data_IF_982772282575
#
_entry.id   IF_982772282575
#
_cell.length_a   1.000
_cell.length_b   1.000
_cell.length_c   1.000
_cell.angle_alpha   90.00
_cell.angle_beta   90.00
_cell.angle_gamma   90.00
#
_symmetry.space_group_name_H-M   'P 1'
#
loop_
_entity.id
_entity.type
_entity.pdbx_description
1 polymer ?
#
# COMPACT_ATOMS: atom_id res chain seq x y z
N UNK A 1 -14.21 36.67 -9.13
CA UNK A 1 -14.06 36.49 -8.06
C UNK A 1 -12.14 36.58 -8.00
N UNK A 2 -11.59 36.62 -7.22
CA UNK A 2 -10.19 36.22 -6.95
C UNK A 2 -10.18 34.96 -6.58
N UNK A 3 -9.05 34.34 -7.35
CA UNK A 3 -8.79 33.04 -6.37
C UNK A 3 -8.08 33.24 -5.37
N UNK A 4 -8.50 32.14 -4.33
CA UNK A 4 -7.79 32.06 -3.09
C UNK A 4 -6.21 31.95 -3.01
N UNK A 5 -5.85 30.89 -4.03
CA UNK A 5 -4.32 30.93 -4.19
C UNK A 5 -3.57 32.19 -4.83
N UNK A 6 -4.31 32.56 -5.73
CA UNK A 6 -3.60 34.39 -6.36
C UNK A 6 -3.69 34.97 -4.94
N UNK A 7 -4.33 35.47 -4.44
CA UNK A 7 -4.58 36.33 -3.29
C UNK A 7 -3.51 35.89 -2.53
N UNK A 8 -3.31 34.82 -1.78
CA UNK A 8 -2.04 34.18 -0.90
C UNK A 8 -0.67 34.59 -1.65
N UNK A 9 -0.25 33.89 -2.93
CA UNK A 9 1.03 34.69 -3.47
C UNK A 9 1.09 35.97 -3.34
N UNK A 10 0.04 36.65 -4.07
CA UNK A 10 0.45 38.04 -4.24
C UNK A 10 0.40 38.82 -2.46
N UNK A 11 -0.17 38.65 -1.73
CA UNK A 11 -0.08 39.25 -0.17
C UNK A 11 1.79 38.31 0.46
N UNK A 12 2.42 37.04 -0.62
CA UNK A 12 3.78 36.67 -0.19
C UNK A 12 4.66 37.89 -1.25
N UNK A 13 4.02 37.96 -2.25
CA UNK A 13 5.05 39.29 -3.03
C UNK A 13 4.59 40.39 -2.12
N UNK A 14 3.93 41.13 -1.61
CA UNK A 14 3.57 42.28 -1.42
C UNK A 14 4.02 42.70 0.08
N UNK A 15 4.74 41.09 0.77
CA UNK A 15 5.30 41.36 2.09
C UNK A 15 6.73 41.25 1.83
N UNK A 16 7.38 41.16 0.08
CA UNK A 16 8.97 41.00 0.02
C UNK A 16 9.46 39.47 -0.12
N UNK A 17 8.62 39.09 -0.32
CA UNK A 17 9.07 37.35 -0.70
C UNK A 17 9.28 37.98 -1.81
N UNK A 18 10.52 36.92 -2.55
CA UNK A 18 10.93 36.46 -3.61
C UNK A 18 9.71 35.57 -4.38
N UNK A 19 9.80 35.35 -5.84
CA UNK A 19 8.85 35.29 -6.48
C UNK A 19 8.48 33.25 -6.64
N UNK A 20 9.65 32.57 -6.19
CA UNK A 20 9.69 31.25 -6.18
C UNK A 20 9.82 30.89 -4.49
N UNK A 21 9.53 31.86 -3.54
CA UNK A 21 8.98 31.90 -2.55
C UNK A 21 7.92 31.96 -1.94
N UNK A 22 6.93 32.97 -2.24
CA UNK A 22 5.97 32.53 -2.58
C UNK A 22 5.09 31.84 -3.16
N UNK A 23 5.76 31.26 -4.20
CA UNK A 23 5.03 30.45 -5.02
C UNK A 23 5.44 28.93 -4.08
N UNK A 24 6.50 28.41 -3.42
CA UNK A 24 6.29 27.22 -2.61
C UNK A 24 5.60 27.39 -1.27
N UNK A 25 5.71 28.88 -1.08
CA UNK A 25 4.56 28.39 0.23
C UNK A 25 2.92 28.59 0.10
N UNK A 26 2.75 29.00 -1.41
CA UNK A 26 1.73 28.78 -1.96
C UNK A 26 1.01 27.47 -2.44
N UNK A 27 2.08 26.82 -2.27
CA UNK A 27 1.92 25.30 -2.89
C UNK A 27 1.65 24.12 -1.50
N UNK A 28 2.82 24.68 -0.52
CA UNK A 28 2.63 24.57 0.77
C UNK A 28 1.21 24.38 1.78
N UNK A 29 0.64 25.71 0.99
CA UNK A 29 -0.91 25.68 1.76
C UNK A 29 -1.95 24.71 1.13
N UNK A 30 -1.37 24.47 -0.44
CA UNK A 30 -2.31 23.69 -1.04
C UNK A 30 -2.02 22.25 -0.64
N UNK A 31 -0.76 21.62 -0.20
CA UNK A 31 -0.46 21.02 0.19
C UNK A 31 -0.82 20.36 1.59
N UNK A 32 -1.12 21.24 2.44
CA UNK A 32 -1.59 21.31 3.67
C UNK A 32 -2.68 20.75 4.01
N UNK A 33 -3.80 20.26 3.14
CA UNK A 33 -4.86 20.06 2.92
C UNK A 33 -5.98 21.11 4.20
N UNK A 34 -5.56 21.66 4.49
CA UNK A 34 -6.58 22.89 5.38
C UNK A 34 -6.95 24.50 4.31
N UNK A 35 -6.94 24.37 3.41
CA UNK A 35 -7.41 25.78 3.19
C UNK A 35 -9.27 26.00 3.40
N UNK A 36 -9.47 26.88 4.30
CA UNK A 36 -11.11 27.14 4.33
C UNK A 36 -11.45 27.98 3.13
N UNK A 37 -12.11 27.32 1.73
CA UNK A 37 -12.70 28.18 0.75
C UNK A 37 -14.35 28.28 1.06
N UNK A 38 -14.83 29.75 0.90
CA UNK A 38 -15.94 29.79 1.23
C UNK A 38 -16.45 29.56 2.74
N UNK A 39 -15.60 29.87 4.02
CA UNK A 39 -15.64 29.22 5.53
C UNK A 39 -15.94 28.09 5.53
N UNK A 40 -15.64 26.83 4.70
CA UNK A 40 -15.80 25.27 5.03
C UNK A 40 -14.31 24.84 4.63
N UNK A 41 -14.23 23.62 5.11
CA UNK A 41 -12.99 22.42 4.69
C UNK A 41 -13.10 22.53 3.00
N UNK A 42 -12.06 22.33 2.42
CA UNK A 42 -12.50 22.44 1.18
C UNK A 42 -11.77 20.77 1.20
N UNK A 43 -12.86 20.03 -0.41
CA UNK A 43 -12.93 18.80 -0.94
C UNK A 43 -11.58 19.04 -1.38
N UNK A 44 -10.97 17.41 -1.81
CA UNK A 44 -9.67 17.22 -2.67
C UNK A 44 -9.64 17.89 -3.94
N UNK A 45 -11.15 17.70 -4.65
CA UNK A 45 -11.62 18.25 -6.13
C UNK A 45 -11.32 19.69 -6.11
N UNK A 46 -12.24 20.67 -5.01
CA UNK A 46 -12.01 22.07 -4.74
C UNK A 46 -10.79 22.48 -4.80
N UNK A 47 -10.16 21.77 -3.84
CA UNK A 47 -8.47 22.49 -3.57
C UNK A 47 -7.82 22.27 -4.80
N UNK A 48 -7.86 20.92 -5.91
CA UNK A 48 -7.17 20.99 -7.20
C UNK A 48 -7.64 21.90 -8.07
N UNK A 49 -9.28 22.12 -8.11
CA UNK A 49 -9.71 23.33 -9.40
C UNK A 49 -9.20 24.74 -8.78
N UNK A 50 -9.10 24.69 -7.18
CA UNK A 50 -8.74 26.62 -7.25
C UNK A 50 -7.47 26.83 -7.51
N UNK A 51 -6.71 25.65 -7.22
CA UNK A 51 -4.98 25.88 -7.41
C UNK A 51 -4.56 25.25 -8.84
N UNK A 52 -4.83 25.19 -9.28
CA UNK A 52 -4.38 24.86 -10.46
C UNK A 52 -4.94 25.64 -11.91
N UNK A 53 -6.12 26.13 -11.74
CA UNK A 53 -6.72 27.39 -12.36
C UNK A 53 -6.69 28.66 -12.09
N UNK A 54 -5.23 29.01 -10.73
CA UNK A 54 -4.80 29.87 -10.50
C UNK A 54 -3.77 30.09 -11.44
N UNK A 55 -3.62 32.43 -11.87
CA UNK A 55 -2.79 32.69 -12.97
C UNK A 55 -1.12 32.81 -12.27
N UNK A 56 -0.84 32.17 -11.53
CA UNK A 56 0.63 32.68 -10.98
C UNK A 56 1.35 31.77 -11.32
N UNK A 57 1.04 30.28 -11.50
CA UNK A 57 1.80 29.30 -11.80
C UNK A 57 2.33 29.98 -13.60
N UNK A 58 1.54 30.37 -14.28
CA UNK A 58 1.97 31.10 -15.72
C UNK A 58 2.96 31.64 -15.79
N UNK A 59 3.05 32.56 -14.68
CA UNK A 59 4.53 33.25 -14.44
C UNK A 59 5.14 33.24 -13.52
N UNK A 60 5.45 31.90 -13.14
CA UNK A 60 6.70 31.61 -12.39
C UNK A 60 8.11 31.27 -12.87
N UNK A 61 9.37 31.51 -12.62
CA UNK A 61 10.19 31.04 -13.10
C UNK A 61 10.36 29.59 -13.61
N UNK A 62 11.62 28.79 -14.34
CA UNK A 62 11.45 27.49 -14.30
C UNK A 62 12.21 26.77 -12.92
N UNK A 63 12.98 28.00 -12.32
CA UNK A 63 13.86 27.06 -11.02
C UNK A 63 12.46 27.56 -9.72
N UNK A 64 11.42 27.95 -9.80
CA UNK A 64 10.26 27.65 -8.81
C UNK A 64 9.87 26.26 -9.31
N UNK A 65 9.78 25.64 -10.34
CA UNK A 65 9.62 24.08 -10.44
C UNK A 65 10.50 23.20 -10.34
N UNK A 66 11.54 23.37 -9.73
CA UNK A 66 12.72 22.53 -9.19
C UNK A 66 12.64 22.38 -7.87
N UNK A 67 11.87 23.20 -7.34
CA UNK A 67 11.80 22.97 -5.91
C UNK A 67 11.25 22.43 -5.46
N UNK A 68 11.62 21.20 -3.84
CA UNK A 68 10.48 19.88 -4.18
C UNK A 68 9.42 20.22 -3.62
N UNK A 69 8.63 21.59 -2.82
CA UNK A 69 7.23 21.65 -2.80
C UNK A 69 6.40 21.92 -4.28
N UNK A 70 7.33 22.58 -4.89
CA UNK A 70 6.19 22.59 -6.29
C UNK A 70 6.57 21.14 -7.02
N UNK A 71 7.66 20.29 -7.34
CA UNK A 71 7.47 19.29 -7.75
C UNK A 71 6.22 18.34 -6.96
N UNK A 72 6.30 18.32 -5.79
CA UNK A 72 5.43 17.66 -5.11
C UNK A 72 3.88 18.41 -5.38
N UNK A 73 3.87 19.42 -5.66
CA UNK A 73 2.47 20.09 -5.96
C UNK A 73 2.10 19.16 -7.42
N UNK A 74 3.24 19.27 -8.53
CA UNK A 74 2.94 18.64 -9.60
C UNK A 74 2.74 17.31 -9.70
N UNK A 75 3.16 16.35 -8.92
CA UNK A 75 3.21 15.28 -8.52
C UNK A 75 1.73 14.85 -7.97
N UNK A 76 0.61 15.79 -7.12
CA UNK A 76 -0.31 15.86 -6.82
C UNK A 76 -1.24 15.83 -7.58
N UNK A 77 -1.13 16.95 -8.71
CA UNK A 77 -1.77 17.21 -10.05
C UNK A 77 -1.88 15.81 -10.89
N UNK A 78 -0.48 15.24 -10.93
CA UNK A 78 -0.41 14.36 -12.03
C UNK A 78 -1.17 12.76 -11.22
N UNK A 79 -1.30 12.87 -10.51
CA UNK A 79 -2.55 11.65 -9.44
C UNK A 79 -3.71 11.91 -8.87
N UNK A 80 -4.42 12.87 -9.79
CA UNK A 80 -5.80 13.64 -9.66
C UNK A 80 -6.24 13.42 -11.41
N UNK A 81 -7.68 12.89 -11.02
CA UNK A 81 -8.21 13.24 -12.10
C UNK A 81 -9.76 14.66 -12.74
N UNK A 82 -9.62 15.33 -11.69
CA UNK A 82 -10.52 16.39 -11.61
C UNK A 82 -10.00 17.38 -12.54
N UNK A 83 -8.54 18.32 -12.29
CA UNK A 83 -8.47 19.51 -13.12
C UNK A 83 -7.42 18.74 -14.57
N UNK A 84 -7.90 19.69 -15.70
CA UNK A 84 -7.27 19.49 -16.93
C UNK A 84 -6.21 21.08 -16.66
N UNK A 85 -5.35 21.30 -16.55
CA UNK A 85 -4.03 22.25 -17.42
C UNK A 85 -3.30 21.70 -18.40
N UNK A 86 -3.40 21.93 -19.62
CA UNK A 86 -2.54 20.91 -20.19
C UNK A 86 -1.26 22.39 -20.84
N UNK A 87 -1.99 23.21 -20.88
CA UNK A 87 -1.19 24.38 -21.25
C UNK A 87 0.05 24.70 -20.52
N UNK A 88 -0.19 24.53 -19.00
CA UNK A 88 0.88 24.71 -18.15
C UNK A 88 1.99 23.31 -18.25
N UNK A 89 1.09 22.14 -18.02
CA UNK A 89 1.95 21.30 -18.50
C UNK A 89 3.16 20.98 -19.62
N UNK A 90 2.79 21.60 -20.67
CA UNK A 90 2.91 21.86 -22.03
C UNK A 90 4.26 23.08 -21.83
N UNK A 91 3.86 24.17 -20.93
CA UNK A 91 5.35 24.68 -20.90
C UNK A 91 6.10 24.25 -19.56
N UNK A 92 5.73 23.47 -18.54
CA UNK A 92 6.61 22.97 -17.75
C UNK A 92 7.58 21.57 -18.54
N UNK A 93 6.68 20.82 -19.63
CA UNK A 93 7.73 20.00 -20.58
C UNK A 93 9.17 20.85 -21.27
N UNK A 94 8.49 22.00 -21.87
CA UNK A 94 9.37 22.54 -22.58
C UNK A 94 10.92 23.28 -21.63
N UNK A 95 10.59 24.10 -20.48
CA UNK A 95 11.35 24.55 -19.64
C UNK A 95 12.04 23.78 -18.66
N UNK A 96 11.52 22.50 -17.83
CA UNK A 96 11.81 22.20 -17.15
C UNK A 96 11.56 20.33 -17.35
N UNK A 97 11.58 19.54 -18.04
CA UNK A 97 11.13 18.24 -18.49
C UNK A 97 11.82 17.56 -17.12
N UNK A 98 13.18 17.72 -16.78
CA UNK A 98 13.40 16.53 -15.85
C UNK A 98 12.53 16.92 -14.47
N UNK A 99 11.59 17.50 -14.06
CA UNK A 99 11.14 17.98 -13.04
C UNK A 99 9.45 17.70 -13.69
N UNK A 100 9.23 17.47 -14.58
CA UNK A 100 7.92 17.14 -15.07
C UNK A 100 8.18 15.24 -14.63
N UNK A 101 9.51 14.84 -15.44
CA UNK A 101 9.65 13.07 -15.61
C UNK A 101 10.17 12.72 -14.51
N UNK A 102 9.90 13.84 -13.12
CA UNK A 102 10.42 13.31 -11.94
C UNK A 102 8.80 12.75 -11.22
N UNK A 103 8.34 13.93 -11.15
CA UNK A 103 6.77 14.47 -10.97
C UNK A 103 6.05 13.33 -11.59
N UNK A 104 5.96 12.62 -12.30
CA UNK A 104 5.45 11.37 -13.57
C UNK A 104 6.26 10.15 -12.47
N UNK A 105 7.09 10.05 -12.53
CA UNK A 105 7.73 9.22 -11.37
C UNK A 105 6.92 8.86 -9.80
N UNK A 106 6.43 10.10 -9.57
CA UNK A 106 6.22 10.04 -8.13
C UNK A 106 5.05 9.77 -8.11
N UNK A 107 4.14 9.85 -9.08
CA UNK A 107 2.34 10.03 -9.40
C UNK A 107 1.70 9.25 -9.39
N UNK A 108 2.51 7.68 -9.29
CA UNK A 108 1.53 6.54 -9.48
C UNK A 108 1.01 6.20 -10.76
N UNK A 109 1.22 7.02 -12.01
CA UNK A 109 0.82 6.76 -13.32
C UNK A 109 1.64 5.74 -14.07
N UNK A 110 2.54 5.10 -13.41
CA UNK A 110 3.06 4.08 -13.86
C UNK A 110 2.31 2.77 -13.93
N UNK A 111 1.33 2.49 -13.19
CA UNK A 111 0.11 1.73 -13.05
C UNK A 111 -1.50 1.82 -13.43
N UNK A 112 -1.55 3.30 -13.70
CA UNK A 112 -3.00 3.85 -14.22
C UNK A 112 -2.73 4.11 -15.63
N UNK A 113 -2.89 3.80 -16.20
CA UNK A 113 -3.20 3.66 -18.06
C UNK A 113 -4.04 4.73 -18.32
N UNK A 114 -5.40 4.93 -17.77
CA UNK A 114 -6.71 4.75 -17.87
C UNK A 114 -6.73 6.43 -17.47
N UNK A 115 -5.78 7.04 -16.71
CA UNK A 115 -5.67 8.39 -15.91
C UNK A 115 -5.74 9.30 -17.02
N UNK A 116 -6.73 10.61 -16.94
CA UNK A 116 -6.81 11.65 -18.11
C UNK A 116 -5.74 12.34 -18.06
N UNK A 117 -4.85 11.92 -16.82
CA UNK A 117 -3.32 12.52 -17.29
C UNK A 117 -1.88 11.69 -17.69
N UNK A 118 -2.15 10.74 -18.27
CA UNK A 118 -1.96 9.86 -19.37
C UNK A 118 -2.13 10.40 -20.78
N UNK A 119 -3.06 10.95 -21.09
CA UNK A 119 -3.71 11.30 -22.52
C UNK A 119 -3.16 12.90 -22.49
N UNK A 120 -2.90 13.57 -21.50
CA UNK A 120 -1.99 14.93 -21.90
C UNK A 120 -0.32 14.39 -21.70
N UNK A 121 0.34 13.80 -21.18
CA UNK A 121 1.48 13.05 -21.50
C UNK A 121 1.85 12.89 -23.06
N UNK A 122 0.62 12.21 -23.26
CA UNK A 122 0.57 11.94 -24.88
C UNK A 122 0.65 12.82 -25.85
N UNK A 123 -0.18 13.69 -26.04
CA UNK A 123 -0.42 14.48 -26.35
C UNK A 123 1.06 16.01 -26.15
N UNK A 124 1.78 16.18 -25.30
CA UNK A 124 2.70 16.62 -25.33
C UNK A 124 4.11 16.06 -25.58
N UNK A 125 4.01 14.59 -26.08
CA UNK A 125 5.14 13.47 -26.13
C UNK A 125 5.11 13.87 -27.86
N UNK A 126 4.08 14.44 -28.75
CA UNK A 126 4.29 14.98 -29.98
C UNK A 126 5.57 16.31 -30.32
N UNK A 127 5.81 16.58 -28.91
CA UNK A 127 6.73 17.97 -29.15
C UNK A 127 7.50 17.75 -28.15
N UNK A 128 8.12 16.75 -27.29
CA UNK A 128 8.59 16.44 -26.33
C UNK A 128 9.32 15.39 -26.55
N UNK A 129 10.83 14.85 -27.04
CA UNK A 129 11.71 13.58 -26.89
C UNK A 129 11.43 12.67 -25.78
N UNK A 130 11.70 13.99 -25.10
CA UNK A 130 11.96 13.49 -23.36
C UNK A 130 10.38 12.43 -23.11
N UNK A 131 9.25 13.46 -23.22
CA UNK A 131 8.19 12.54 -22.74
C UNK A 131 7.37 11.92 -23.48
N UNK A 132 7.62 11.60 -24.65
CA UNK A 132 8.13 10.64 -25.32
C UNK A 132 8.66 9.39 -25.27
N UNK A 133 9.59 9.39 -24.85
CA UNK A 133 10.38 8.12 -24.06
C UNK A 133 9.71 7.64 -23.29
N UNK A 134 9.34 8.46 -21.77
CA UNK A 134 8.28 8.37 -20.79
C UNK A 134 7.06 7.61 -21.19
N UNK A 135 6.38 8.21 -22.17
CA UNK A 135 5.29 7.27 -21.91
C UNK A 135 5.51 6.03 -22.62
N UNK A 136 6.29 5.64 -23.78
CA UNK A 136 7.19 4.34 -23.64
C UNK A 136 7.45 3.63 -22.49
N UNK A 137 7.92 4.01 -22.03
CA UNK A 137 8.57 3.43 -20.20
C UNK A 137 7.17 2.94 -19.67
N UNK A 138 6.34 3.73 -19.68
CA UNK A 138 4.83 3.59 -18.66
C UNK A 138 4.35 3.16 -19.40
N UNK A 139 4.12 3.11 -20.66
CA UNK A 139 3.33 1.63 -21.65
C UNK A 139 3.94 0.42 -21.32
N UNK A 140 5.05 0.18 -21.05
CA UNK A 140 5.79 -0.88 -20.93
C UNK A 140 5.16 -1.74 -19.72
N UNK A 141 5.44 -0.49 -18.66
CA UNK A 141 5.56 -1.01 -16.87
C UNK A 141 3.36 -1.23 -17.10
N UNK A 142 2.68 -0.38 -17.31
CA UNK A 142 2.05 -0.82 -17.69
C UNK A 142 1.01 -2.49 -18.37
N UNK A 143 1.59 -2.33 -19.17
CA UNK A 143 1.35 -3.51 -19.96
C UNK A 143 1.66 -4.83 -18.94
N UNK A 144 3.00 -4.83 -18.66
CA UNK A 144 3.53 -6.01 -17.54
C UNK A 144 2.53 -6.22 -16.15
N UNK A 145 2.25 -4.58 -15.91
CA UNK A 145 1.15 -4.77 -14.57
C UNK A 145 -0.35 -5.58 -14.89
N UNK A 146 -0.66 -5.50 -16.03
CA UNK A 146 -2.21 -5.59 -17.00
C UNK A 146 -2.06 -6.96 -16.91
N UNK A 147 -0.83 -7.83 -17.45
CA UNK A 147 -0.79 -9.12 -17.71
C UNK A 147 -0.92 -10.22 -16.16
N UNK A 148 -0.52 -9.33 -15.05
CA UNK A 148 -0.14 -9.86 -13.85
C UNK A 148 -1.81 -9.78 -12.86
N UNK A 149 -2.46 -8.50 -13.14
CA UNK A 149 -3.57 -8.83 -12.87
C UNK A 149 -4.73 -9.70 -13.65
N UNK A 150 -4.10 -9.71 -15.13
CA UNK A 150 -5.49 -10.64 -15.52
C UNK A 150 -4.78 -12.12 -15.07
N UNK A 151 -3.63 -12.27 -14.71
CA UNK A 151 -3.73 -13.84 -14.21
C UNK A 151 -4.32 -14.11 -12.89
N UNK A 152 -4.15 -13.01 -12.37
CA UNK A 152 -4.43 -13.11 -10.83
C UNK A 152 -6.64 -13.12 -10.66
N UNK A 153 -6.59 -11.98 -11.60
CA UNK A 153 -8.29 -12.31 -12.16
C UNK A 153 -8.93 -13.65 -12.46
N UNK A 154 -8.06 -14.01 -13.28
CA UNK A 154 -8.50 -15.37 -13.99
C UNK A 154 -8.69 -16.15 -13.02
N UNK A 155 -8.06 -16.47 -11.96
CA UNK A 155 -7.77 -17.22 -10.71
C UNK A 155 -8.43 -16.92 -9.53
N UNK A 156 -8.93 -15.79 -9.13
CA UNK A 156 -10.30 -14.73 -8.56
C UNK A 156 -11.31 -15.84 -9.26
N UNK A 157 -11.45 -15.80 -10.32
CA UNK A 157 -12.99 -15.97 -10.61
C UNK A 157 -13.11 -17.60 -10.25
N UNK A 158 -12.38 -18.37 -9.80
CA UNK A 158 -12.89 -19.83 -9.93
C UNK A 158 -13.15 -19.53 -8.36
N UNK A 159 -13.31 -18.70 -7.37
CA UNK A 159 -13.81 -18.47 -6.33
C UNK A 159 -13.99 -17.29 -6.14
N UNK A 160 -15.29 -17.02 -7.08
CA UNK A 160 -16.34 -16.03 -7.12
C UNK A 160 -17.65 -16.01 -6.59
N UNK A 161 -18.00 -17.34 -7.11
CA UNK A 161 -18.95 -17.90 -6.18
C UNK A 161 -18.91 -18.50 -4.21
N UNK A 162 -17.88 -18.80 -4.09
CA UNK A 162 -17.42 -19.08 -3.01
C UNK A 162 -17.77 -18.01 -1.24
N UNK A 163 -17.68 -18.71 -0.62
CA UNK A 163 -18.29 -17.93 0.53
C UNK A 163 -16.88 -16.92 0.90
N UNK A 164 -16.74 -15.92 1.99
CA UNK A 164 -15.61 -15.62 2.45
C UNK A 164 -14.91 -16.93 3.38
N UNK A 165 -15.78 -17.63 4.06
CA UNK A 165 -15.79 -18.98 4.85
C UNK A 165 -14.73 -19.61 3.86
N UNK A 166 -15.58 -20.05 2.94
CA UNK A 166 -15.42 -21.37 2.24
C UNK A 166 -13.75 -20.97 1.17
N UNK A 167 -13.35 -19.43 0.95
CA UNK A 167 -12.05 -19.46 0.57
C UNK A 167 -10.89 -19.24 1.87
N UNK A 168 -11.95 -19.07 3.03
CA UNK A 168 -10.60 -19.05 4.42
C UNK A 168 -10.20 -20.45 4.50
N UNK A 169 -11.15 -21.48 4.44
CA UNK A 169 -10.62 -22.62 4.25
C UNK A 169 -9.42 -23.20 3.18
N UNK A 170 -9.55 -22.94 2.25
CA UNK A 170 -8.26 -22.89 0.91
C UNK A 170 -7.03 -22.66 1.65
N UNK A 171 -7.38 -21.17 2.09
CA UNK A 171 -6.10 -20.01 2.47
C UNK A 171 -5.48 -20.88 3.70
N UNK A 172 -6.52 -20.93 4.81
CA UNK A 172 -5.92 -22.07 5.99
C UNK A 172 -5.34 -23.63 5.74
N UNK A 173 -5.45 -24.56 4.81
CA UNK A 173 -5.29 -25.53 3.98
C UNK A 173 -3.72 -25.13 3.43
N UNK A 174 -3.52 -23.98 2.82
CA UNK A 174 -2.57 -23.13 2.32
C UNK A 174 -1.18 -22.94 3.41
N UNK A 175 -1.72 -22.04 4.08
CA UNK A 175 -0.93 -21.70 5.58
C UNK A 175 0.01 -23.25 6.14
N UNK A 176 -0.83 -23.88 5.87
CA UNK A 176 -0.69 -24.87 6.74
C UNK A 176 0.21 -26.23 5.93
N UNK A 177 0.50 -26.50 4.83
CA UNK A 177 0.81 -26.99 4.32
C UNK A 177 2.12 -26.58 3.77
N UNK A 178 2.30 -25.14 3.39
CA UNK A 178 3.32 -24.20 3.00
C UNK A 178 4.02 -23.19 3.77
N UNK A 179 3.59 -22.84 4.84
CA UNK A 179 4.22 -21.78 5.86
C UNK A 179 4.63 -22.37 7.35
N UNK A 180 3.10 -23.33 7.50
CA UNK A 180 3.57 -23.53 8.73
C UNK A 180 4.97 -24.43 8.75
N UNK A 181 5.07 -25.37 7.88
CA UNK A 181 6.40 -25.82 8.26
C UNK A 181 7.74 -25.53 8.01
N UNK A 182 7.35 -24.40 7.60
CA UNK A 182 8.62 -23.66 7.67
C UNK A 182 9.34 -22.57 8.47
N UNK A 183 8.11 -22.47 9.27
CA UNK A 183 8.19 -21.19 10.97
C UNK A 183 8.49 -22.11 11.49
N UNK A 184 8.23 -23.85 11.63
CA UNK A 184 8.38 -24.71 12.66
C UNK A 184 9.98 -25.52 12.29
N UNK A 185 11.07 -25.31 11.08
CA UNK A 185 12.10 -25.52 10.46
C UNK A 185 11.85 -27.06 10.47
N UNK A 186 10.62 -27.55 10.00
CA UNK A 186 10.20 -28.78 9.09
C UNK A 186 10.17 -28.64 7.80
N UNK A 187 10.62 -27.98 6.90
CA UNK A 187 10.61 -27.39 6.15
C UNK A 187 11.61 -28.07 4.85
N UNK A 188 11.23 -29.07 4.20
CA UNK A 188 11.80 -30.26 3.39
C UNK A 188 13.01 -29.25 2.35
N UNK A 189 12.34 -28.06 1.81
CA UNK A 189 12.83 -27.77 0.18
C UNK A 189 14.33 -26.87 0.88
N UNK A 190 15.14 -25.98 0.25
CA UNK A 190 16.73 -25.79 0.42
C UNK A 190 15.84 -23.97 0.67
N UNK A 191 16.43 -22.98 1.25
CA UNK A 191 16.07 -22.17 1.15
C UNK A 191 15.69 -21.06 0.39
N UNK A 192 16.69 -21.20 -0.72
CA UNK A 192 16.44 -20.10 -1.77
C UNK A 192 15.65 -20.23 -2.86
N UNK A 193 14.73 -21.38 -2.55
CA UNK A 193 13.89 -21.63 -3.50
C UNK A 193 12.30 -21.41 -2.71
N UNK A 194 12.69 -21.07 -1.84
CA UNK A 194 11.05 -21.04 -0.78
C UNK A 194 10.77 -18.99 -1.13
N UNK A 195 9.42 -19.14 -1.58
CA UNK A 195 9.40 -17.64 -1.48
C UNK A 195 9.20 -16.97 -0.17
N UNK A 196 9.58 -15.82 0.04
CA UNK A 196 9.30 -15.13 1.07
C UNK A 196 8.05 -15.41 1.75
N UNK A 197 8.16 -15.29 2.77
CA UNK A 197 6.84 -15.48 3.78
C UNK A 197 5.99 -14.44 3.86
N UNK A 198 6.69 -13.30 4.10
CA UNK A 198 6.02 -11.67 4.20
C UNK A 198 5.15 -12.08 2.90
N UNK A 199 5.62 -12.19 1.68
CA UNK A 199 5.39 -11.78 0.36
C UNK A 199 4.22 -12.66 0.69
N UNK A 200 4.23 -14.41 1.11
CA UNK A 200 3.05 -14.87 1.04
C UNK A 200 2.08 -14.56 1.80
N UNK A 201 2.27 -13.89 3.49
CA UNK A 201 1.33 -12.87 3.93
C UNK A 201 0.26 -11.78 3.26
N UNK A 202 0.91 -11.26 2.84
CA UNK A 202 0.79 -10.12 1.98
C UNK A 202 -0.29 -10.52 0.57
N UNK A 203 -0.20 -11.32 0.15
CA UNK A 203 -0.55 -12.36 -0.67
C UNK A 203 -1.84 -12.91 -0.44
N UNK A 204 -2.29 -13.82 0.60
CA UNK A 204 -3.11 -14.19 1.38
C UNK A 204 -3.95 -13.03 2.13
N UNK A 205 -3.72 -11.84 2.27
CA UNK A 205 -4.54 -10.75 3.00
C UNK A 205 -5.21 -9.87 1.89
N UNK A 206 -4.41 -9.72 0.42
CA UNK A 206 -4.93 -9.48 -0.87
C UNK A 206 -6.13 -10.06 -1.15
N UNK A 207 -5.72 -11.47 -1.00
CA UNK A 207 -7.07 -11.84 -1.57
C UNK A 207 -7.86 -12.19 -0.49
N UNK A 208 -8.25 -12.82 0.68
CA UNK A 208 -9.02 -11.90 1.72
C UNK A 208 -9.93 -10.88 1.33
N UNK A 209 -9.01 -9.67 1.43
CA UNK A 209 -9.35 -8.36 0.92
C UNK A 209 -10.36 -8.04 -0.56
N UNK A 210 -9.86 -8.70 -1.20
CA UNK A 210 -10.68 -8.87 -2.27
C UNK A 210 -12.06 -9.52 -2.09
N UNK A 211 -11.91 -11.04 -1.48
CA UNK A 211 -13.22 -11.61 -1.13
C UNK A 211 -13.92 -10.61 -0.56
N UNK A 212 -13.64 -10.31 0.71
CA UNK A 212 -14.75 -9.10 1.42
C UNK A 212 -15.19 -7.92 1.00
N UNK A 213 -14.26 -7.69 0.15
CA UNK A 213 -14.85 -6.20 -0.69
C UNK A 213 -15.72 -6.64 -1.87
N UNK A 214 -15.85 -8.02 -2.34
CA UNK A 214 -16.40 -8.04 -3.17
C UNK A 214 -17.74 -9.42 -3.21
N UNK A 215 -18.21 -10.05 -1.80
CA UNK A 215 -18.71 -10.93 -1.26
C UNK A 215 -20.23 -9.66 -1.21
N UNK A 216 -21.40 -10.48 -1.32
CA UNK A 216 -22.47 -9.88 -0.84
C UNK A 216 -22.88 -9.77 0.93
N UNK A 217 -23.23 -9.07 1.73
CA UNK A 217 -23.67 -9.19 3.16
C UNK A 217 -24.15 -9.92 3.25
N UNK A 218 -25.22 -10.73 2.75
CA UNK A 218 -25.54 -12.21 3.33
C UNK A 218 -24.88 -13.29 3.41
N UNK A 219 -23.20 -13.11 2.98
CA UNK A 219 -22.50 -13.47 2.79
C UNK A 219 -21.25 -13.81 3.90
N UNK A 220 -21.77 -12.88 4.88
CA UNK A 220 -21.05 -12.48 5.80
C UNK A 220 -21.63 -13.00 7.17
N UNK A 221 -22.86 -13.46 6.90
CA UNK A 221 -24.02 -14.37 8.13
C UNK A 221 -23.50 -15.20 8.66
N UNK A 222 -22.88 -15.44 9.42
CA UNK A 222 -22.05 -16.92 9.75
C UNK A 222 -23.29 -18.08 10.64
N UNK A 223 -24.08 -18.48 9.98
CA UNK A 223 -25.26 -19.28 10.75
C UNK A 223 -24.75 -20.39 10.73
N UNK A 224 -24.75 -21.17 12.19
CA UNK A 224 -24.15 -22.35 12.42
C UNK A 224 -24.41 -23.65 11.40
N UNK A 225 -25.63 -23.63 10.97
CA UNK A 225 -25.85 -25.33 9.96
C UNK A 225 -25.04 -24.41 8.59
N UNK A 226 -24.97 -23.15 8.21
CA UNK A 226 -24.15 -23.25 6.70
C UNK A 226 -22.35 -22.92 7.16
N UNK A 227 -22.03 -22.98 8.28
CA UNK A 227 -21.23 -23.14 8.59
C UNK A 227 -20.80 -24.41 8.11
N UNK A 228 -21.54 -25.42 9.16
CA UNK A 228 -21.30 -26.54 9.27
C UNK A 228 -21.19 -27.63 7.94
N UNK A 229 -22.14 -26.92 6.52
CA UNK A 229 -22.13 -27.18 5.20
C UNK A 229 -21.11 -26.73 4.81
N UNK A 230 -20.33 -25.58 5.00
CA UNK A 230 -19.21 -25.06 4.06
C UNK A 230 -17.95 -26.33 4.86
N UNK A 231 -17.60 -26.27 5.99
CA UNK A 231 -16.89 -26.85 6.34
C UNK A 231 -16.76 -28.40 6.07
N UNK A 232 -18.17 -29.21 5.89
CA UNK A 232 -18.16 -30.44 5.83
C UNK A 232 -17.95 -30.65 4.30
N UNK A 233 -18.12 -29.56 3.34
CA UNK A 233 -17.63 -29.73 1.98
C UNK A 233 -16.45 -29.52 1.47
N UNK A 234 -16.00 -28.17 2.19
CA UNK A 234 -14.53 -27.86 1.66
C UNK A 234 -13.52 -27.91 2.33
N UNK A 235 -13.36 -28.45 3.42
CA UNK A 235 -12.23 -28.60 4.85
C UNK A 235 -12.33 -30.00 5.07
N UNK A 236 -13.11 -30.58 5.95
CA UNK A 236 -13.89 -31.90 6.59
C UNK A 236 -12.96 -32.94 5.07
N UNK A 237 -13.35 -32.84 3.44
CA UNK A 237 -12.31 -34.14 2.78
C UNK A 237 -10.79 -34.27 3.17
N UNK A 238 -10.56 -33.08 2.94
CA UNK A 238 -9.20 -32.97 3.16
C UNK A 238 -8.65 -33.74 4.94
N UNK A 239 -9.04 -33.59 5.75
CA UNK A 239 -9.09 -33.81 7.40
C UNK A 239 -8.68 -35.39 7.21
N UNK A 240 -10.27 -35.61 6.99
CA UNK A 240 -10.96 -37.02 7.28
C UNK A 240 -11.69 -37.68 6.44
N UNK A 241 -10.79 -38.16 5.07
CA UNK A 241 -10.99 -38.82 4.02
C UNK A 241 -11.48 -40.48 4.14
N UNK A 242 -12.61 -40.43 3.66
CA UNK A 242 -13.98 -41.60 3.61
C UNK A 242 -14.23 -41.80 2.29
N UNK A 243 -14.77 -43.23 2.50
CA UNK A 243 -14.96 -43.39 0.68
C UNK A 243 -16.39 -43.34 0.36
N UNK A 244 -17.31 -42.93 1.52
CA UNK A 244 -18.52 -42.56 1.45
C UNK A 244 -18.94 -41.70 1.73
N UNK A 245 -17.37 -40.29 2.16
CA UNK A 245 -17.75 -38.75 2.18
C UNK A 245 -17.45 -38.19 0.85
N UNK A 246 -18.19 -36.72 1.37
CA UNK A 246 -17.86 -35.83 0.09
C UNK A 246 -16.16 -35.91 -0.98
N UNK A 247 -16.44 -35.47 -1.85
CA UNK A 247 -15.20 -35.40 -2.90
C UNK A 247 -14.04 -34.41 -2.05
N UNK A 248 -12.92 -34.99 -2.48
CA UNK A 248 -11.90 -34.06 -1.99
C UNK A 248 -11.64 -33.24 -3.12
N UNK A 249 -11.81 -31.79 -2.90
CA UNK A 249 -12.28 -30.48 -3.53
C UNK A 249 -10.40 -30.34 -4.02
N UNK A 250 -9.92 -31.18 -4.65
CA UNK A 250 -8.17 -31.00 -5.31
C UNK A 250 -7.88 -29.62 -6.21
N UNK A 251 -9.08 -29.82 -7.24
CA UNK A 251 -9.58 -28.77 -8.21
C UNK A 251 -8.90 -26.99 -7.59
N UNK A 252 -9.54 -26.88 -6.85
CA UNK A 252 -10.08 -26.04 -5.85
C UNK A 252 -8.71 -25.73 -4.93
N UNK A 253 -8.26 -26.58 -4.14
CA UNK A 253 -6.99 -26.34 -3.42
C UNK A 253 -5.42 -26.34 -4.79
N UNK A 254 -5.66 -26.56 -5.93
CA UNK A 254 -4.87 -26.25 -6.85
C UNK A 254 -5.06 -24.85 -7.17
N UNK A 255 -6.17 -25.10 -7.88
CA UNK A 255 -6.51 -23.38 -8.03
C UNK A 255 -5.92 -22.00 -6.86
N UNK A 256 -6.10 -22.61 -5.96
CA UNK A 256 -6.39 -21.87 -4.49
C UNK A 256 -4.08 -21.19 -4.72
N UNK A 257 -3.29 -22.57 -4.88
CA UNK A 257 -2.13 -22.25 -5.07
C UNK A 257 -1.45 -21.83 -5.81
N UNK A 258 -2.44 -21.58 -7.43
CA UNK A 258 -2.11 -21.01 -8.18
C UNK A 258 -2.23 -19.31 -8.25
N UNK A 259 -3.68 -18.94 -7.36
CA UNK A 259 -3.83 -18.04 -6.97
C UNK A 259 -2.67 -17.32 -6.04
N UNK A 260 -1.95 -17.96 -5.29
CA UNK A 260 -1.06 -17.49 -4.48
C UNK A 260 0.38 -16.94 -5.29
N UNK A 261 0.32 -18.05 -6.14
CA UNK A 261 1.96 -17.98 -7.09
C UNK A 261 1.12 -16.43 -8.22
N UNK A 262 0.18 -16.14 -8.67
CA UNK A 262 0.01 -15.04 -9.34
C UNK A 262 -0.26 -13.97 -8.36
N UNK A 263 -0.56 -13.52 -7.02
CA UNK A 263 -0.77 -12.57 -6.49
C UNK A 263 0.56 -11.98 -5.29
N UNK A 264 1.55 -13.23 -5.29
CA UNK A 264 3.03 -12.73 -5.28
C UNK A 264 3.49 -12.17 -6.38
N UNK A 265 3.59 -12.61 -7.23
CA UNK A 265 4.12 -12.28 -8.56
C UNK A 265 3.69 -10.75 -9.04
N UNK A 266 2.61 -10.63 -8.44
CA UNK A 266 1.84 -9.37 -8.49
C UNK A 266 2.31 -8.20 -7.77
N UNK A 267 2.39 -8.70 -6.41
CA UNK A 267 2.64 -8.00 -5.34
C UNK A 267 4.64 -7.42 -5.64
N UNK A 268 5.31 -8.26 -5.67
CA UNK A 268 6.95 -8.56 -6.35
C UNK A 268 6.50 -7.12 -7.33
N UNK A 269 5.71 -7.41 -8.38
CA UNK A 269 6.30 -6.18 -9.39
C UNK A 269 6.01 -5.41 -9.23
N UNK A 270 4.53 -4.76 -8.16
CA UNK A 270 4.40 -3.57 -7.56
C UNK A 270 5.15 -3.28 -6.96
N UNK A 271 6.16 -3.82 -5.77
CA UNK A 271 7.25 -3.37 -4.92
C UNK A 271 8.78 -2.99 -5.59
N UNK A 272 8.95 -4.28 -6.59
CA UNK A 272 10.19 -4.36 -7.20
C UNK A 272 10.81 -3.54 -8.21
N UNK A 273 9.27 -3.79 -8.67
CA UNK A 273 9.30 -2.51 -10.52
C UNK A 273 8.71 -1.28 -10.63
N UNK A 274 7.68 -1.30 -9.91
CA UNK A 274 6.85 -0.10 -9.98
C UNK A 274 7.36 0.99 -8.86
N UNK A 275 7.68 0.66 -7.80
CA UNK A 275 7.51 1.27 -6.44
C UNK A 275 9.48 1.64 -6.96
N UNK A 276 10.08 0.53 -7.48
CA UNK A 276 11.25 0.64 -7.52
C UNK A 276 11.77 2.48 -8.87
N UNK A 277 11.08 2.18 -9.98
CA UNK A 277 11.12 3.00 -10.69
C UNK A 277 10.41 4.70 -9.77
N UNK A 278 9.07 4.30 -9.38
CA UNK A 278 8.74 5.44 -8.36
C UNK A 278 10.16 6.06 -7.09
N UNK A 279 10.54 5.77 -6.74
CA UNK A 279 11.45 5.93 -5.15
C UNK A 279 12.57 5.91 -5.86
N UNK A 280 13.63 4.43 -6.51
CA UNK A 280 14.54 4.27 -6.73
C UNK A 280 15.04 5.66 -7.06
N UNK A 281 15.85 6.50 -6.72
CA UNK A 281 17.12 7.43 -7.56
C UNK A 281 18.00 6.96 -7.85
N UNK A 282 18.87 5.88 -7.51
CA UNK A 282 19.64 5.34 -7.80
C UNK A 282 19.71 4.48 -8.99
N UNK A 283 18.80 4.23 -9.43
CA UNK A 283 18.59 2.66 -10.87
C UNK A 283 17.36 4.36 -11.46
N UNK A 284 17.80 3.80 -13.24
CA UNK A 284 16.97 4.06 -14.32
C UNK A 284 16.48 2.89 -14.86
N UNK A 285 15.27 3.07 -15.46
CA UNK A 285 14.28 1.78 -16.60
C UNK A 285 14.72 2.52 -17.56
N UNK A 286 16.06 2.00 -18.40
CA UNK A 286 16.43 2.15 -19.55
C UNK A 286 15.43 1.14 -20.60
N UNK A 287 14.33 2.28 -21.59
CA UNK A 287 14.24 0.93 -22.47
C UNK A 287 14.91 0.37 -23.81
N UNK A 288 14.88 -0.75 -23.59
CA UNK A 288 15.86 -1.47 -24.92
C UNK A 288 14.30 -2.52 -26.16
N UNK A 289 13.92 -1.52 -26.90
CA UNK A 289 12.80 -1.69 -27.83
C UNK A 289 11.55 -2.30 -27.09
N UNK A 290 11.11 -3.52 -27.02
CA UNK A 290 9.98 -3.17 -25.65
C UNK A 290 9.69 -4.00 -24.10
N UNK A 291 11.03 -4.31 -23.83
CA UNK A 291 11.77 -4.20 -22.45
C UNK A 291 12.24 -3.43 -21.82
N UNK A 292 12.40 -3.37 -20.27
CA UNK A 292 13.22 -2.16 -19.37
C UNK A 292 14.44 -3.25 -18.92
N UNK A 293 15.60 -2.52 -18.69
CA UNK A 293 16.45 -2.55 -18.16
C UNK A 293 16.83 -1.93 -16.98
N UNK A 294 17.09 -2.66 -15.73
CA UNK A 294 17.80 -1.83 -14.80
C UNK A 294 19.00 -0.92 -14.84
N UNK A 295 18.99 -0.06 -14.65
CA UNK A 295 20.48 0.23 -14.81
C UNK A 295 20.99 1.37 -13.63
N UNK A 296 22.19 0.78 -12.44
CA UNK A 296 22.35 1.47 -11.73
C UNK A 296 23.17 3.12 -12.06
N UNK A 297 22.75 3.95 -11.70
CA UNK A 297 23.34 5.59 -11.95
C UNK A 297 24.20 6.12 -10.78
N UNK A 298 23.69 5.85 -9.97
CA UNK A 298 24.33 5.97 -8.74
C UNK A 298 24.63 4.89 -7.57
N UNK A 299 25.97 4.49 -7.70
CA UNK A 299 26.33 3.50 -6.73
C UNK A 299 26.23 4.28 -4.97
N UNK A 300 26.69 5.29 -5.07
CA UNK A 300 26.91 5.79 -3.34
C UNK A 300 25.64 6.13 -3.18
N UNK A 301 24.91 6.27 -3.74
CA UNK A 301 23.23 6.45 -3.55
C UNK A 301 22.54 5.41 -3.49
N UNK A 302 22.72 4.09 -4.03
CA UNK A 302 22.38 2.76 -4.16
C UNK A 302 22.67 1.68 -2.67
N UNK A 303 23.84 1.78 -2.79
CA UNK A 303 24.59 1.50 -1.23
C UNK A 303 23.90 2.36 0.20
N UNK A 304 23.25 3.86 0.09
CA UNK A 304 22.91 4.43 0.92
C UNK A 304 21.19 4.15 1.05
N UNK A 305 20.69 3.57 0.20
CA UNK A 305 19.49 3.20 0.11
C UNK A 305 19.52 1.99 0.53
N UNK A 306 20.12 0.83 -0.26
CA UNK A 306 20.37 -0.20 0.68
C UNK A 306 21.05 -0.46 2.39
N UNK A 307 21.44 0.46 2.70
CA UNK A 307 21.70 0.95 3.78
C UNK A 307 20.77 1.28 4.82
N UNK A 308 19.71 2.39 4.41
CA UNK A 308 18.74 3.06 5.13
C UNK A 308 17.49 1.53 5.09
N UNK A 309 17.06 1.16 3.95
CA UNK A 309 16.59 0.25 3.94
C UNK A 309 16.94 -0.81 5.56
N UNK A 310 18.19 -1.31 5.35
CA UNK A 310 18.58 -1.93 6.85
C UNK A 310 18.09 -1.70 7.70
N UNK A 311 18.50 -0.10 7.67
CA UNK A 311 17.86 1.05 9.60
C UNK A 311 16.85 0.91 9.72
N UNK A 312 15.88 0.81 8.39
CA UNK A 312 14.40 0.83 8.69
C UNK A 312 13.95 -0.26 9.22
N UNK A 313 14.80 -1.50 8.41
CA UNK A 313 14.16 -2.89 9.07
C UNK A 313 14.52 -2.60 10.65
N UNK A 314 16.25 -2.56 10.82
CA UNK A 314 16.66 -2.49 12.58
C UNK A 314 16.13 -1.26 13.18
N UNK A 315 15.31 -0.53 12.53
CA UNK A 315 14.43 0.17 13.78
C UNK A 315 12.96 -0.53 13.91
N UNK A 316 12.32 -0.86 13.03
CA UNK A 316 11.33 -2.12 13.34
C UNK A 316 11.84 -2.59 14.51
N UNK A 317 13.05 -3.85 14.29
CA UNK A 317 13.51 -4.37 15.49
C UNK A 317 13.80 -3.75 17.05
N UNK A 318 14.32 -2.68 17.01
CA UNK A 318 14.66 -1.36 17.89
C UNK A 318 13.29 -1.39 18.65
N UNK A 319 11.93 -1.11 18.03
CA UNK A 319 10.79 -0.69 19.03
C UNK A 319 10.14 -1.92 18.96
N UNK A 320 10.90 -3.16 18.54
CA UNK A 320 10.13 -4.64 19.42
C UNK A 320 10.56 -5.02 20.41
N UNK A 321 12.12 -4.89 20.49
CA UNK A 321 12.80 -4.67 21.79
C UNK A 321 12.25 -3.90 22.78
N UNK A 322 12.09 -2.63 22.74
CA UNK A 322 11.57 -1.95 23.35
C UNK A 322 10.44 -2.27 23.86
N UNK A 323 9.46 -2.54 23.20
CA UNK A 323 8.09 -3.16 23.69
C UNK A 323 8.36 -4.82 24.74
N UNK A 324 9.05 -5.20 24.22
CA UNK A 324 9.69 -6.15 25.02
C UNK A 324 9.75 -5.96 26.67
N UNK A 325 11.28 -5.52 26.52
CA UNK A 325 11.47 -4.46 27.87
C UNK A 325 10.06 -3.94 28.56
N UNK A 326 9.34 -2.99 28.22
CA UNK A 326 8.03 -2.59 28.35
C UNK A 326 7.25 -3.48 29.28
N UNK A 327 7.21 -4.85 27.96
CA UNK A 327 6.20 -5.88 28.57
C UNK A 327 6.72 -6.59 30.01
N UNK A 328 8.16 -7.44 30.05
CA UNK A 328 8.64 -7.22 30.70
C UNK A 328 8.68 -6.34 32.36
N UNK A 329 8.82 -5.56 31.89
CA UNK A 329 8.68 -4.32 33.16
C UNK A 329 7.43 -3.83 33.63
N UNK A 330 6.24 -4.53 32.91
CA UNK A 330 4.88 -4.55 32.95
C UNK A 330 4.21 -5.71 34.15
N UNK A 331 4.76 -6.07 34.08
CA UNK A 331 4.79 -7.51 34.88
C UNK A 331 4.11 -8.56 34.33
N UNK A 332 3.23 -8.27 33.21
CA UNK A 332 2.72 -9.41 32.47
C UNK A 332 3.07 -10.05 31.79
N UNK A 333 4.38 -10.46 31.60
CA UNK A 333 5.44 -11.80 31.06
C UNK A 333 5.27 -12.97 32.05
N UNK A 334 4.91 -12.72 33.59
CA UNK A 334 4.07 -13.95 34.36
C UNK A 334 2.91 -14.16 34.44
N UNK A 335 1.96 -13.48 34.08
CA UNK A 335 0.87 -13.46 34.28
C UNK A 335 -0.06 -14.09 33.22
N UNK A 336 -1.23 -14.72 33.56
CA UNK A 336 -1.80 -15.15 32.52
C UNK A 336 -2.66 -14.87 31.91
N UNK A 337 -2.51 -14.60 30.67
CA UNK A 337 -3.38 -13.62 29.34
C UNK A 337 -4.25 -14.23 29.05
N UNK A 338 -5.62 -14.17 28.83
CA UNK A 338 -6.38 -14.79 28.56
C UNK A 338 -6.18 -16.44 29.15
N UNK A 339 -6.83 -17.49 27.89
CA UNK A 339 -6.44 -19.09 28.53
C UNK A 339 -4.97 -19.33 27.83
N UNK A 340 -4.92 -20.72 28.97
CA UNK A 340 -3.67 -21.20 28.85
C UNK A 340 -2.97 -21.32 27.77
N UNK A 341 -4.04 -22.03 26.75
CA UNK A 341 -3.55 -22.44 25.28
C UNK A 341 -3.51 -21.50 24.33
N UNK A 342 -3.47 -19.96 25.11
CA UNK A 342 -3.36 -18.85 24.00
C UNK A 342 -2.54 -17.49 24.53
N UNK A 343 -1.82 -18.47 25.39
CA UNK A 343 -1.03 -17.04 26.57
C UNK A 343 0.09 -16.89 25.40
N UNK A 344 0.44 -17.58 24.78
CA UNK A 344 2.40 -17.03 23.45
C UNK A 344 1.67 -16.09 23.07
N UNK A 345 0.35 -16.78 22.52
CA UNK A 345 -0.36 -15.44 21.16
C UNK A 345 -0.54 -13.89 21.41
N UNK A 346 -1.19 -14.56 22.67
CA UNK A 346 -1.85 -13.01 23.46
C UNK A 346 -0.69 -12.17 23.77
N UNK A 347 0.53 -13.25 24.57
CA UNK A 347 1.75 -12.06 24.60
C UNK A 347 2.30 -11.10 23.44
N UNK A 348 2.56 -12.31 22.51
CA UNK A 348 2.99 -11.52 21.24
C UNK A 348 1.80 -10.20 20.79
N UNK A 349 0.97 -10.14 20.68
CA UNK A 349 -0.26 -9.54 20.17
C UNK A 349 -0.17 -7.83 21.35
N UNK A 350 0.22 -8.24 22.49
CA UNK A 350 0.45 -7.46 23.58
C UNK A 350 1.50 -6.81 23.05
N UNK A 351 2.68 -7.08 22.98
CA UNK A 351 4.35 -6.73 22.90
C UNK A 351 3.79 -6.09 21.49
N UNK A 352 3.02 -6.23 20.31
CA UNK A 352 3.02 -5.79 18.86
C UNK A 352 2.32 -4.19 19.19
N UNK A 353 1.11 -4.37 20.27
CA UNK A 353 0.69 -2.95 20.75
C UNK A 353 1.31 -2.48 21.52
N UNK A 354 2.22 -2.52 22.37
CA UNK A 354 2.95 -1.46 23.04
C UNK A 354 3.92 -1.53 22.08
N UNK A 355 4.67 -1.78 21.23
CA UNK A 355 5.49 -1.70 19.95
C UNK A 355 4.78 -0.19 19.38
N UNK A 356 3.74 -0.14 18.73
CA UNK A 356 2.66 0.53 17.94
C UNK A 356 2.49 1.73 18.71
N UNK A 357 2.47 1.59 20.41
CA UNK A 357 2.29 2.83 21.56
C UNK A 357 3.46 3.17 21.61
N UNK A 358 4.68 2.80 21.75
CA UNK A 358 5.80 3.62 21.94
C UNK A 358 6.06 4.49 21.07
N UNK A 359 5.85 3.71 19.76
CA UNK A 359 6.37 4.72 18.39
C UNK A 359 5.78 5.95 18.50
N UNK A 360 4.11 5.87 18.74
CA UNK A 360 3.05 6.93 18.40
C UNK A 360 3.62 7.96 19.59
N UNK A 361 3.93 7.69 20.78
CA UNK A 361 4.57 8.49 21.93
C UNK A 361 5.54 9.37 21.41
N UNK A 362 6.50 8.38 21.53
CA UNK A 362 8.11 8.90 20.74
C UNK A 362 8.48 9.51 20.24
N UNK A 363 7.46 9.02 19.38
CA UNK A 363 8.11 10.11 18.19
C UNK A 363 7.18 10.78 17.21
N UNK A 364 5.59 10.63 17.49
CA UNK A 364 4.96 11.69 17.28
C UNK A 364 4.11 12.36 17.68
N UNK A 365 4.20 12.03 19.43
CA UNK A 365 3.62 12.73 20.74
C UNK A 365 2.35 12.45 20.90
N UNK A 366 2.17 11.40 20.42
CA UNK A 366 0.56 11.45 20.75
C UNK A 366 0.37 10.75 22.23
N UNK A 367 -0.35 11.18 22.99
CA UNK A 367 -0.80 10.75 24.24
C UNK A 367 -1.74 9.62 24.46
N UNK A 368 -1.84 9.44 25.74
CA UNK A 368 -2.50 7.75 26.21
C UNK A 368 -3.94 7.58 25.70
N UNK A 369 -4.49 8.94 25.15
CA UNK A 369 -5.65 8.45 24.77
C UNK A 369 -6.05 9.06 23.18
N UNK A 370 -7.05 8.66 22.57
CA UNK A 370 -7.75 8.83 21.34
C UNK A 370 -8.89 9.11 21.11
N UNK A 371 -9.60 10.36 20.76
CA UNK A 371 -10.79 10.88 20.40
C UNK A 371 -11.44 10.33 19.29
N UNK A 372 -12.10 9.47 19.23
CA UNK A 372 -13.39 9.36 18.42
C UNK A 372 -14.34 11.12 17.56
N UNK A 373 -14.80 10.44 16.23
CA UNK A 373 -15.50 11.49 15.71
C UNK A 373 -16.88 12.07 16.79
N UNK A 374 -17.43 10.91 17.22
CA UNK A 374 -17.92 11.53 18.59
C UNK A 374 -18.00 11.79 19.13
N UNK A 375 -16.63 12.16 19.91
CA UNK A 375 -16.45 13.20 20.94
C UNK A 375 -16.07 11.90 21.78
N UNK A 376 -15.86 10.86 22.01
CA UNK A 376 -15.58 9.81 22.94
C UNK A 376 -14.40 9.66 22.74
N UNK A 377 -13.19 9.27 24.40
CA UNK A 377 -12.04 9.01 24.73
C UNK A 377 -11.76 7.51 24.95
N UNK A 378 -10.65 7.21 24.13
CA UNK A 378 -10.44 6.02 23.87
C UNK A 378 -9.02 5.53 24.51
N UNK A 379 -9.07 4.76 25.64
CA UNK A 379 -7.26 4.43 25.40
C UNK A 379 -6.52 4.03 24.72
N UNK A 380 -5.50 4.68 24.22
CA UNK A 380 -4.72 3.93 23.48
C UNK A 380 -4.32 2.83 23.07
N UNK A 381 -3.37 2.19 24.26
CA UNK A 381 -3.31 1.42 24.09
C UNK A 381 -4.63 -0.50 24.12
N UNK A 382 -5.57 0.02 24.35
CA UNK A 382 -6.75 -0.83 24.11
C UNK A 382 -7.38 -0.44 22.83
N UNK A 383 -7.21 0.42 21.91
CA UNK A 383 -7.25 0.73 20.49
C UNK A 383 -6.53 -0.17 19.78
N UNK A 384 -5.12 0.20 20.03
CA UNK A 384 -4.13 -1.17 19.00
C UNK A 384 -4.09 -2.18 19.46
N UNK A 385 -4.60 -2.86 20.60
CA UNK A 385 -4.73 -4.54 21.36
C UNK A 385 -5.82 -5.11 20.50
N UNK A 386 -6.55 -4.29 20.36
CA UNK A 386 -7.91 -4.99 19.60
C UNK A 386 -8.06 -5.40 18.56
N UNK A 387 -7.28 -5.33 17.35
CA UNK A 387 -6.67 -5.67 16.24
C UNK A 387 -5.82 -7.00 16.21
N UNK A 388 -4.74 -6.28 16.94
CA UNK A 388 -3.53 -7.44 16.74
C UNK A 388 -4.17 -8.82 18.04
N UNK A 389 -4.89 -9.04 18.94
CA UNK A 389 -5.44 -9.79 19.64
C UNK A 389 -6.80 -10.64 18.12
N UNK A 390 -7.63 -9.83 17.58
CA UNK A 390 -7.96 -10.28 16.57
C UNK A 390 -7.20 -11.01 15.58
N UNK A 391 -5.71 -10.31 15.27
CA UNK A 391 -5.15 -11.04 14.13
C UNK A 391 -4.57 -12.62 14.85
N UNK A 392 -4.46 -12.29 15.89
CA UNK A 392 -3.33 -13.82 16.92
C UNK A 392 -4.74 -15.04 16.72
N UNK A 393 -6.13 -14.33 17.08
CA UNK A 393 -6.62 -15.45 17.01
C UNK A 393 -8.04 -15.47 15.96
N UNK A 394 -7.78 -14.80 14.52
CA UNK A 394 -8.41 -15.26 13.55
C UNK A 394 -9.14 -16.51 13.03
N UNK A 395 -10.13 -16.90 12.65
CA UNK A 395 -10.42 -17.98 12.60
C UNK A 395 -9.19 -18.85 11.77
N UNK A 396 -8.35 -18.45 11.26
CA UNK A 396 -7.70 -19.33 10.49
C UNK A 396 -6.46 -20.01 12.07
N UNK A 397 -5.75 -19.01 12.99
CA UNK A 397 -4.82 -19.55 13.64
C UNK A 397 -5.83 -19.92 14.64
N UNK A 398 -6.94 -20.28 15.14
CA UNK A 398 -8.20 -20.62 16.14
C UNK A 398 -8.53 -22.33 15.30
N UNK A 399 -8.37 -22.39 14.35
CA UNK A 399 -8.55 -23.80 13.28
C UNK A 399 -7.25 -24.45 13.61
N UNK A 400 -6.19 -23.81 13.91
CA UNK A 400 -4.77 -23.99 13.86
C UNK A 400 -4.45 -24.86 15.33
N UNK A 401 -5.54 -24.95 16.50
CA UNK A 401 -5.30 -25.59 17.61
C UNK A 401 -6.30 -26.38 17.37
N UNK A 402 -7.32 -26.39 17.11
CA UNK A 402 -8.15 -27.67 17.05
C UNK A 402 -7.91 -28.85 16.37
N UNK A 403 -7.13 -28.74 15.50
CA UNK A 403 -6.44 -30.11 15.04
C UNK A 403 -5.68 -30.84 15.60
N UNK A 404 -4.92 -30.75 16.32
CA UNK A 404 -4.14 -31.53 17.29
C UNK A 404 -5.35 -31.97 18.54
#
# INVERSE_FOLDING_TARGET
MHNYYDLRYQNFIDTGRSAIAAASETANNYLDVKPLLKGKKATRAERDTAFWNSRFPDALPTEAWKTEVMQLALTQYLGQTHVSNLDLLTHIAATAPETLLRAVRYSGLVLQKQSPRRAELEAIAVSSPAVEELCKVLDIFEFAYRLRVAEVDKWRQIFATLSPLELLAYASLYVFEKLVPKEFGMATQPEEAQPDLEETWDAISETLAWKLSTCDESSLKLINVAIGHSLAKHLSPFLFPSQDGQVVRHDLREAFERLMDAQVELDSYISQSADAYSYDHSIEFVRLGTHLEIVVVDKAERVTWERDSRKLAALHNYWFYRALEAFEGSGMATQPIGRPENQEANQLAYIKALRTKLRLMDVYGVGDAVSTDSGESVPLFQALLSPELMSAHSFIVTFCKLCR
#
